data_IF_995206044558
#
_entry.id   IF_995206044558
#
_cell.length_a   1.000
_cell.length_b   1.000
_cell.length_c   1.000
_cell.angle_alpha   90.00
_cell.angle_beta   90.00
_cell.angle_gamma   90.00
#
_symmetry.space_group_name_H-M   'P 1'
#
loop_
_entity.id
_entity.type
_entity.pdbx_description
1 polymer ?
#
# COMPACT_ATOMS: atom_id res chain seq x y z
N UNK A 1 14.30 -15.07 -19.01
CA UNK A 1 14.14 -14.12 -17.92
C UNK A 1 13.17 -12.85 -18.28
N UNK A 2 11.98 -13.03 -17.98
CA UNK A 2 11.36 -12.03 -17.93
C UNK A 2 11.53 -10.49 -17.34
N UNK A 3 11.55 -9.44 -18.94
CA UNK A 3 11.99 -8.03 -18.26
C UNK A 3 10.47 -7.67 -17.63
N UNK A 4 10.65 -7.61 -16.15
CA UNK A 4 9.42 -6.54 -15.18
C UNK A 4 10.54 -5.42 -14.46
N UNK A 5 9.56 -4.39 -14.49
CA UNK A 5 10.05 -3.33 -13.28
C UNK A 5 9.03 -2.98 -12.09
N UNK A 6 10.00 -3.56 -10.79
CA UNK A 6 8.93 -2.68 -10.05
C UNK A 6 9.17 -1.31 -9.24
N UNK A 7 8.41 -0.42 -9.33
CA UNK A 7 7.79 0.79 -8.87
C UNK A 7 7.39 0.94 -7.55
N UNK A 8 8.02 1.23 -6.13
CA UNK A 8 7.25 1.55 -4.69
C UNK A 8 6.95 3.06 -4.90
N UNK A 9 5.84 3.19 -4.46
CA UNK A 9 5.10 4.68 -4.12
C UNK A 9 4.43 4.48 -2.70
N UNK A 10 4.86 5.35 -1.66
CA UNK A 10 4.71 6.01 -0.61
C UNK A 10 4.11 6.89 -0.49
N UNK A 11 2.68 7.36 0.16
CA UNK A 11 2.19 8.47 0.76
C UNK A 11 1.21 8.67 1.91
N UNK A 12 0.73 9.93 1.85
CA UNK A 12 -0.81 9.66 2.68
C UNK A 12 -2.10 10.06 2.37
N UNK A 13 -2.79 9.07 2.03
CA UNK A 13 -4.00 9.43 1.59
C UNK A 13 -5.01 10.55 2.87
N UNK A 14 -4.99 11.68 1.23
CA UNK A 14 -5.86 13.02 1.71
C UNK A 14 -6.88 12.10 2.51
N UNK A 15 -7.55 13.03 3.69
CA UNK A 15 -8.62 12.86 4.30
C UNK A 15 -9.93 12.89 3.36
N UNK A 16 -10.79 11.92 3.12
CA UNK A 16 -11.73 12.15 2.27
C UNK A 16 -12.69 13.53 3.64
N UNK A 17 -12.66 14.47 3.59
CA UNK A 17 -13.50 15.19 4.62
C UNK A 17 -15.08 14.64 4.01
N UNK A 18 -15.85 13.85 3.64
CA UNK A 18 -16.93 13.75 4.01
C UNK A 18 -17.61 14.67 4.87
N UNK A 19 -18.41 16.14 4.76
CA UNK A 19 -18.51 16.82 5.75
C UNK A 19 -20.00 16.20 6.28
N UNK A 20 -19.68 15.37 6.95
CA UNK A 20 -20.78 15.03 8.13
C UNK A 20 -21.21 16.43 8.65
N UNK A 21 -21.91 17.11 8.54
CA UNK A 21 -22.55 18.40 9.17
C UNK A 21 -22.93 18.09 10.59
N UNK A 22 -21.93 18.13 11.31
CA UNK A 22 -22.50 18.22 12.61
C UNK A 22 -23.14 19.22 13.64
N UNK A 23 -24.68 19.01 13.65
CA UNK A 23 -25.36 20.42 14.07
C UNK A 23 -24.33 20.69 15.19
N UNK A 24 -23.85 22.32 15.03
CA UNK A 24 -23.12 23.14 16.01
C UNK A 24 -24.23 22.86 16.84
N UNK A 25 -24.25 22.26 17.76
CA UNK A 25 -24.47 22.76 19.56
C UNK A 25 -23.56 23.62 19.92
N UNK A 26 -23.83 24.45 20.23
CA UNK A 26 -22.84 25.80 20.71
C UNK A 26 -22.04 25.68 22.13
N UNK A 27 -21.17 26.04 22.81
CA UNK A 27 -20.73 25.48 23.90
C UNK A 27 -19.25 24.62 23.76
N UNK A 28 -18.57 25.21 23.79
CA UNK A 28 -17.23 24.99 24.70
C UNK A 28 -16.33 23.29 24.68
N UNK A 29 -15.87 23.24 23.77
CA UNK A 29 -14.60 22.48 23.24
C UNK A 29 -13.49 22.49 21.93
N UNK A 30 -12.67 23.07 22.35
CA UNK A 30 -11.77 22.74 20.84
C UNK A 30 -11.58 21.47 21.16
N UNK A 31 -12.53 20.24 20.50
CA UNK A 31 -11.71 19.16 20.07
C UNK A 31 -11.33 19.39 18.23
N UNK A 32 -9.58 19.28 19.01
CA UNK A 32 -8.93 19.50 17.80
C UNK A 32 -9.05 17.80 17.69
N UNK A 33 -9.72 17.31 16.07
CA UNK A 33 -9.94 15.95 16.00
C UNK A 33 -8.75 15.87 15.68
N UNK A 34 -7.77 14.78 16.16
CA UNK A 34 -6.75 14.66 15.44
C UNK A 34 -6.69 14.02 14.51
N UNK A 35 -6.68 14.69 12.76
CA UNK A 35 -6.89 14.05 11.50
C UNK A 35 -6.10 12.67 11.37
N UNK A 36 -6.19 11.77 11.43
CA UNK A 36 -5.85 10.68 11.57
C UNK A 36 -5.52 10.39 9.86
N UNK A 37 -4.30 11.12 9.73
CA UNK A 37 -3.45 10.56 8.34
C UNK A 37 -3.31 9.18 8.08
N UNK A 38 -4.45 8.54 7.07
CA UNK A 38 -3.98 7.20 6.80
C UNK A 38 -3.14 7.14 5.78
N UNK A 39 -1.53 6.53 6.20
CA UNK A 39 -0.44 6.11 5.47
C UNK A 39 -0.62 5.13 4.38
N UNK A 40 0.01 5.19 3.06
CA UNK A 40 -0.37 3.78 2.14
C UNK A 40 1.10 3.53 1.69
N UNK A 41 1.02 2.29 1.17
CA UNK A 41 2.16 2.08 0.21
C UNK A 41 1.55 1.27 -1.20
N UNK A 42 1.97 1.77 -1.99
CA UNK A 42 1.97 1.47 -3.47
C UNK A 42 2.61 0.40 -4.11
N UNK A 43 2.59 -0.34 -4.83
CA UNK A 43 3.13 -0.98 -5.64
C UNK A 43 2.92 -1.51 -6.95
N UNK A 44 3.97 -1.03 -8.32
CA UNK A 44 3.58 -0.99 -9.32
C UNK A 44 4.53 -1.94 -9.98
N UNK A 45 3.93 -3.18 -10.56
CA UNK A 45 4.63 -3.98 -11.60
C UNK A 45 4.52 -3.84 -13.15
N UNK A 46 5.24 -3.64 -14.05
CA UNK A 46 5.88 -2.91 -15.55
C UNK A 46 6.19 -4.67 -15.83
N UNK A 47 4.94 -5.31 -17.41
CA UNK A 47 5.76 -6.61 -17.71
C UNK A 47 5.31 -5.89 -19.12
N UNK A 48 6.17 -5.56 -19.79
CA UNK A 48 5.88 -5.29 -21.58
C UNK A 48 5.14 -3.81 -21.52
N UNK A 49 3.93 -4.13 -21.77
CA UNK A 49 3.19 -3.16 -21.77
C UNK A 49 2.19 -3.11 -20.85
N UNK A 50 2.16 -3.68 -19.95
CA UNK A 50 1.21 -3.59 -18.86
C UNK A 50 1.35 -3.35 -17.28
N UNK A 51 0.84 -2.64 -16.99
CA UNK A 51 1.50 -2.38 -15.57
C UNK A 51 -0.15 -3.08 -14.64
N UNK A 52 0.46 -3.53 -13.51
CA UNK A 52 -0.44 -4.15 -12.35
C UNK A 52 -0.27 -3.68 -10.79
N UNK A 53 -1.10 -2.86 -10.47
CA UNK A 53 -0.95 -1.96 -9.41
C UNK A 53 -1.52 -2.85 -7.66
N UNK A 54 -0.78 -2.48 -6.94
CA UNK A 54 -1.28 -3.51 -5.56
C UNK A 54 -1.37 -2.05 -4.31
N UNK A 55 -2.20 -1.57 -3.71
CA UNK A 55 -2.31 -0.75 -3.09
C UNK A 55 -2.94 -0.80 -1.63
N UNK A 56 -2.30 -0.64 -0.46
CA UNK A 56 -2.43 -0.82 1.26
C UNK A 56 -2.52 0.39 1.24
N UNK A 57 -3.37 0.16 2.46
CA UNK A 57 -3.41 1.54 3.45
C UNK A 57 -2.81 1.13 4.96
N UNK A 58 -1.87 1.12 5.49
CA UNK A 58 -1.31 1.68 6.57
C UNK A 58 -2.23 2.28 7.69
N UNK A 59 -2.61 1.68 8.71
CA UNK A 59 -3.13 2.11 9.98
C UNK A 59 -2.23 2.65 10.80
N UNK A 60 -2.41 3.69 11.48
CA UNK A 60 -2.16 4.76 12.35
C UNK A 60 -1.15 3.95 14.26
N UNK A 61 -2.06 2.88 14.34
CA UNK A 61 -1.27 1.99 15.31
C UNK A 61 -0.50 0.39 14.77
N UNK A 62 0.02 0.94 13.19
CA UNK A 62 0.85 0.05 12.63
C UNK A 62 2.24 0.33 12.09
N UNK A 63 2.48 1.84 12.45
CA UNK A 63 3.35 3.29 12.35
C UNK A 63 5.10 2.34 11.93
N UNK A 64 5.04 1.09 12.42
CA UNK A 64 6.50 0.18 11.80
C UNK A 64 6.42 -0.60 11.19
N UNK A 65 5.34 -1.12 10.35
CA UNK A 65 5.55 -2.31 9.28
C UNK A 65 5.58 -1.73 7.63
N UNK A 66 6.43 -0.70 7.32
CA UNK A 66 6.55 -0.83 6.00
C UNK A 66 6.62 -1.75 5.51
N UNK A 67 7.61 -2.68 5.37
CA UNK A 67 7.45 -3.46 5.20
C UNK A 67 6.74 -4.84 5.03
N UNK A 68 5.64 -5.19 5.72
CA UNK A 68 4.99 -5.74 5.77
C UNK A 68 3.89 -4.81 4.85
N UNK A 69 3.74 -3.58 4.71
CA UNK A 69 3.18 -2.83 3.67
C UNK A 69 2.98 -3.32 2.46
N UNK A 70 4.71 -3.43 2.24
CA UNK A 70 5.37 -3.92 0.91
C UNK A 70 5.22 -5.27 0.25
N UNK A 71 5.66 -5.92 1.25
CA UNK A 71 4.69 -7.29 1.31
C UNK A 71 3.34 -7.32 0.45
N UNK A 72 2.74 -7.02 1.27
CA UNK A 72 1.20 -7.17 0.80
C UNK A 72 1.15 -5.90 -0.29
N UNK A 73 1.11 -4.96 -0.51
CA UNK A 73 1.29 -4.32 -1.94
C UNK A 73 1.43 -5.32 -2.92
N UNK A 74 3.02 -5.88 -2.91
CA UNK A 74 3.36 -6.92 -4.06
C UNK A 74 2.53 -7.85 -4.11
N UNK A 75 1.97 -8.47 -2.93
CA UNK A 75 1.28 -9.34 -3.09
C UNK A 75 -0.37 -8.87 -4.01
N UNK A 76 -0.77 -8.02 -4.03
CA UNK A 76 -1.51 -7.38 -4.54
C UNK A 76 -2.07 -7.07 -5.43
N UNK A 77 -0.20 -6.74 -6.19
CA UNK A 77 0.13 -6.19 -7.45
C UNK A 77 0.11 -7.96 -8.62
N UNK A 78 1.23 -8.42 -7.66
CA UNK A 78 1.04 -10.24 -8.33
C UNK A 78 -0.16 -10.91 -8.32
N UNK A 79 -0.94 -11.09 -7.99
CA UNK A 79 -2.14 -11.46 -7.69
C UNK A 79 -3.19 -11.39 -9.31
N UNK A 80 -2.88 -10.24 -9.56
CA UNK A 80 -3.74 -9.17 -10.82
C UNK A 80 -3.26 -9.97 -12.11
N UNK A 81 -1.78 -10.50 -11.86
CA UNK A 81 -1.09 -11.23 -12.86
C UNK A 81 -1.87 -12.27 -13.07
N UNK A 82 -2.24 -12.93 -14.76
CA UNK A 82 -3.03 -13.80 -14.81
C UNK A 82 -2.16 -15.06 -14.79
N UNK A 83 -0.60 -14.89 -15.31
CA UNK A 83 -0.12 -16.11 -15.52
C UNK A 83 0.99 -16.38 -14.31
N UNK A 84 0.70 -18.07 -13.91
CA UNK A 84 1.08 -18.20 -13.20
C UNK A 84 2.51 -18.68 -12.65
N UNK A 85 3.45 -18.87 -14.00
CA UNK A 85 4.55 -18.82 -13.73
C UNK A 85 5.62 -17.27 -13.79
N UNK A 86 4.87 -16.51 -14.28
CA UNK A 86 5.32 -14.92 -14.03
C UNK A 86 5.10 -14.64 -12.67
N UNK A 87 3.98 -14.94 -12.13
CA UNK A 87 3.77 -14.67 -10.66
C UNK A 87 5.30 -15.56 -9.75
N UNK A 88 5.21 -16.91 -10.07
CA UNK A 88 6.65 -17.35 -9.56
C UNK A 88 7.66 -16.78 -9.32
N UNK A 89 7.80 -16.05 -10.37
CA UNK A 89 9.19 -15.77 -10.73
C UNK A 89 9.51 -14.21 -10.60
N UNK A 90 8.22 -13.55 -10.15
CA UNK A 90 8.59 -12.37 -9.44
C UNK A 90 8.32 -12.58 -7.59
N UNK A 91 8.03 -13.55 -7.62
CA UNK A 91 8.07 -13.53 -6.08
C UNK A 91 9.34 -14.77 -5.79
N UNK A 92 9.92 -15.03 -6.42
CA UNK A 92 11.40 -15.06 -6.47
C UNK A 92 12.32 -14.31 -6.50
N UNK A 93 12.08 -13.52 -7.13
CA UNK A 93 12.72 -12.11 -7.38
C UNK A 93 12.92 -10.95 -5.88
N UNK A 94 11.32 -10.70 -5.49
CA UNK A 94 11.06 -10.58 -4.49
C UNK A 94 11.62 -10.75 -3.12
N UNK A 95 11.70 -12.23 -2.81
CA UNK A 95 12.15 -13.22 -1.91
C UNK A 95 14.28 -12.61 -1.92
N UNK A 96 14.43 -12.10 -2.93
CA UNK A 96 15.66 -12.08 -3.32
C UNK A 96 16.42 -11.08 -3.26
N UNK A 97 15.40 -9.60 -3.55
CA UNK A 97 15.75 -8.33 -3.43
C UNK A 97 14.94 -8.18 -2.06
N UNK A 98 14.41 -8.52 -1.07
CA UNK A 98 13.85 -8.19 0.03
C UNK A 98 13.85 -9.34 1.53
N UNK A 99 15.35 -9.52 1.15
CA UNK A 99 15.77 -10.92 2.01
C UNK A 99 15.21 -10.38 3.72
N UNK A 100 15.18 -9.36 3.96
CA UNK A 100 14.82 -8.83 5.23
C UNK A 100 12.86 -8.70 5.87
N UNK A 101 12.54 -9.13 4.53
CA UNK A 101 10.72 -9.80 4.48
C UNK A 101 10.24 -11.00 4.11
N UNK A 102 11.39 -11.76 4.55
CA UNK A 102 11.39 -13.35 4.86
C UNK A 102 10.81 -13.47 6.23
N UNK A 103 9.28 -13.74 6.36
CA UNK A 103 9.06 -14.04 8.00
C UNK A 103 8.14 -12.89 8.51
N UNK A 104 7.75 -11.98 7.65
CA UNK A 104 7.10 -10.45 7.99
C UNK A 104 5.50 -10.90 7.75
#
# INVERSE_FOLDING_TARGET
MINFNVKWEHGVYKPRFAPKVTKILSYTNNIVKEVKYRNYTKCIITIGSEEFEGKVGLYYKDRENRRVGNKIAFRKATLQIPNKKTRTELWGWFKTNHTKCIGC
#
